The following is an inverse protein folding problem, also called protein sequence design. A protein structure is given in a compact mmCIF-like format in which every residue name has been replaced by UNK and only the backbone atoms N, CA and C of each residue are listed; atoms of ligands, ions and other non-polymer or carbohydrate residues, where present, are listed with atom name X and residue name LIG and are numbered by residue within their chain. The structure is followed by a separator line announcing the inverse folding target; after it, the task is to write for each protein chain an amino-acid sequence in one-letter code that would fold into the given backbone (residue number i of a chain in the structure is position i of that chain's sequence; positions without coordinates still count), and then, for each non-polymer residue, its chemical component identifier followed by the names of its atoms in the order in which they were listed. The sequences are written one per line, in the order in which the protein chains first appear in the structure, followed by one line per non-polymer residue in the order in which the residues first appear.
data_IF_152671544868
#
_entry.id   IF_152671544868
#
_cell.length_a   1.000
_cell.length_b   1.000
_cell.length_c   1.000
_cell.angle_alpha   90.00
_cell.angle_beta   90.00
_cell.angle_gamma   90.00
#
_symmetry.space_group_name_H-M   'P 1'
#
loop_
_entity.id
_entity.type
_entity.pdbx_description
1 polymer ?
#
# COMPACT_ATOMS: atom_id res chain seq x y z
N UNK A 1 8.79 -5.02 4.93
CA UNK A 1 8.16 -4.12 5.50
C UNK A 1 8.29 -4.97 7.34
N UNK A 2 7.87 -4.26 8.34
CA UNK A 2 8.12 -4.67 9.29
C UNK A 2 6.33 -5.19 10.04
N UNK A 3 6.69 -6.46 10.75
CA UNK A 3 5.30 -7.19 11.20
C UNK A 3 4.65 -6.56 12.27
N UNK A 4 5.75 -5.36 13.35
CA UNK A 4 4.72 -5.15 14.52
C UNK A 4 5.19 -6.36 16.02
N UNK A 5 5.21 -5.41 16.99
CA UNK A 5 5.21 -6.66 17.84
C UNK A 5 3.60 -6.00 18.78
N UNK A 6 2.78 -7.19 18.89
CA UNK A 6 1.39 -7.36 19.27
C UNK A 6 0.86 -5.95 18.46
N UNK A 7 0.77 -5.81 17.11
CA UNK A 7 0.10 -5.07 16.00
C UNK A 7 -0.83 -4.59 16.64
N UNK A 8 -1.65 -3.16 16.75
CA UNK A 8 -2.72 -2.63 17.34
C UNK A 8 -3.46 -1.59 16.20
N UNK A 9 -2.39 -1.34 14.60
CA UNK A 9 -2.70 -0.74 13.87
C UNK A 9 -1.56 -1.17 12.53
N UNK A 10 -2.57 -1.12 11.49
CA UNK A 10 -2.04 -1.71 10.01
C UNK A 10 -1.67 0.13 9.60
N UNK A 11 -0.21 0.06 9.07
CA UNK A 11 0.46 0.66 7.87
C UNK A 11 0.66 0.55 6.70
N UNK A 12 -0.31 0.93 5.64
CA UNK A 12 -0.03 0.25 4.26
C UNK A 12 0.01 1.52 3.32
N UNK A 13 0.96 1.15 2.76
CA UNK A 13 1.73 2.23 1.63
C UNK A 13 1.71 2.03 0.65
N UNK A 14 1.57 2.49 -0.16
CA UNK A 14 0.80 2.48 -1.49
C UNK A 14 1.83 3.51 -2.70
N UNK A 15 2.64 2.57 -3.92
CA UNK A 15 3.29 3.52 -4.41
C UNK A 15 3.18 4.33 -5.73
N UNK A 16 3.43 5.00 -6.27
CA UNK A 16 2.99 5.47 -7.40
C UNK A 16 3.95 4.94 -8.89
N UNK A 17 3.46 5.57 -10.12
CA UNK A 17 3.74 5.52 -11.25
C UNK A 17 4.78 5.46 -11.40
N UNK A 18 5.55 4.02 -12.18
CA UNK A 18 7.12 3.48 -12.20
C UNK A 18 7.79 3.69 -11.10
N UNK A 19 7.16 3.47 -9.68
CA UNK A 19 7.50 3.51 -8.31
C UNK A 19 7.91 1.73 -8.43
N UNK A 20 8.07 1.56 -7.05
CA UNK A 20 8.54 0.04 -6.42
C UNK A 20 8.17 -0.02 -4.91
N UNK A 21 7.39 -1.13 -4.27
CA UNK A 21 6.90 -1.13 -3.19
C UNK A 21 7.98 -0.72 -2.37
N UNK A 22 9.22 -1.03 -2.49
CA UNK A 22 10.15 -1.32 -1.81
C UNK A 22 11.22 0.08 -1.64
N UNK A 23 11.68 0.35 -3.34
CA UNK A 23 12.44 1.34 -3.66
C UNK A 23 11.76 2.63 -3.71
N UNK A 24 10.51 3.11 -3.76
CA UNK A 24 9.87 4.25 -3.69
C UNK A 24 10.37 5.21 -2.28
N UNK A 25 10.29 4.29 -1.24
CA UNK A 25 10.18 4.57 0.29
C UNK A 25 11.46 4.70 0.80
N UNK A 26 12.74 4.18 0.09
CA UNK A 26 14.12 3.79 0.44
C UNK A 26 14.79 5.45 -0.59
N UNK A 27 15.87 5.54 0.60
CA UNK A 27 16.63 6.54 0.11
C UNK A 27 17.66 6.32 -0.75
N UNK A 28 19.01 7.18 -1.62
CA UNK A 28 19.94 6.42 -2.04
C UNK A 28 20.94 5.80 -1.30
N UNK A 29 21.15 6.20 0.06
CA UNK A 29 21.62 5.76 0.94
C UNK A 29 21.58 3.83 1.21
N UNK A 30 20.40 3.52 1.08
CA UNK A 30 19.61 2.09 1.10
C UNK A 30 19.12 2.22 2.32
N UNK A 31 18.61 3.53 2.95
CA UNK A 31 17.52 3.48 4.30
C UNK A 31 15.99 3.48 3.35
N UNK A 32 15.19 2.78 3.67
CA UNK A 32 13.90 2.47 3.65
C UNK A 32 13.13 2.86 5.00
N UNK A 33 12.70 4.27 4.88
CA UNK A 33 11.97 4.84 6.18
C UNK A 33 10.84 3.94 6.77
N UNK A 34 10.53 3.17 6.16
CA UNK A 34 9.25 2.91 6.34
C UNK A 34 9.47 1.39 6.92
N UNK A 35 10.80 0.83 6.81
CA UNK A 35 10.91 -0.39 7.07
C UNK A 35 11.84 -0.34 8.06
N UNK A 36 13.35 0.63 8.08
CA UNK A 36 14.24 0.65 9.09
C UNK A 36 14.29 1.77 10.07
N UNK A 37 13.26 2.68 9.76
CA UNK A 37 12.86 3.80 11.24
C UNK A 37 11.56 3.53 11.65
N UNK A 38 10.52 3.84 10.66
CA UNK A 38 9.10 3.76 11.03
C UNK A 38 9.33 2.97 12.20
N UNK A 39 9.41 1.63 12.30
CA UNK A 39 9.25 0.80 13.71
C UNK A 39 9.81 0.90 14.79
N UNK A 40 10.98 1.91 14.56
CA UNK A 40 11.29 2.28 16.22
C UNK A 40 10.56 3.10 16.67
N UNK A 41 10.17 4.24 16.24
CA UNK A 41 8.58 5.08 16.54
C UNK A 41 7.33 4.50 17.20
N UNK A 42 7.42 3.51 16.26
CA UNK A 42 5.66 2.77 16.47
C UNK A 42 5.99 1.30 16.34
N UNK A 43 6.42 0.70 17.64
CA UNK A 43 6.71 -1.15 17.49
C UNK A 43 5.38 -1.49 17.36
N UNK A 44 3.93 -0.97 17.94
CA UNK A 44 2.86 -1.34 18.11
C UNK A 44 2.34 -1.70 16.17
N UNK A 45 2.66 -1.51 15.61
CA UNK A 45 2.33 -0.71 14.16
C UNK A 45 2.92 -2.10 13.60
N UNK A 46 2.31 -2.77 12.59
CA UNK A 46 2.39 -3.54 11.54
C UNK A 46 1.95 -2.99 10.28
N UNK A 47 3.28 -2.65 9.56
CA UNK A 47 3.78 -1.83 8.41
C UNK A 47 3.73 -3.09 7.10
N UNK A 48 3.44 -2.45 6.12
CA UNK A 48 2.54 -3.47 5.11
C UNK A 48 3.31 -2.28 3.60
N UNK A 49 3.59 -2.39 2.47
CA UNK A 49 3.64 -1.78 1.18
C UNK A 49 3.07 -3.01 0.60
N UNK A 50 1.81 -2.25 -0.93
CA UNK A 50 1.63 -2.85 -1.60
C UNK A 50 2.45 -2.27 -2.99
N UNK A 51 2.60 -3.73 -3.28
CA UNK A 51 2.97 -3.11 -5.09
C UNK A 51 1.78 -3.76 -5.92
N UNK A 52 2.33 -2.95 -7.42
CA UNK A 52 1.08 -3.66 -8.30
C UNK A 52 2.15 -2.79 -9.31
N UNK A 53 2.01 -3.59 -10.74
CA UNK A 53 2.65 -3.40 -12.42
C UNK A 53 2.66 -1.49 -12.55
N UNK A 54 3.01 -0.82 -11.86
CA UNK A 54 3.47 0.33 -12.80
C UNK A 54 4.37 1.10 -13.73
N UNK A 55 4.94 -0.12 -14.26
CA UNK A 55 6.06 0.42 -15.59
C UNK A 55 4.77 0.66 -16.61
N UNK A 56 5.05 1.89 -17.44
CA UNK A 56 4.37 2.99 -18.16
C UNK A 56 4.87 2.73 -19.37
N UNK A 57 5.39 1.79 -19.75
CA UNK A 57 6.07 1.65 -21.04
C UNK A 57 5.00 1.10 -22.41
N UNK A 58 3.73 0.90 -21.84
CA UNK A 58 2.27 0.64 -22.46
C UNK A 58 1.64 1.92 -22.47
N UNK A 59 0.94 2.14 -23.70
CA UNK A 59 0.02 3.52 -23.56
C UNK A 59 -0.77 3.52 -22.90
N UNK A 60 -1.55 2.14 -21.76
CA UNK A 60 -3.00 2.24 -21.72
C UNK A 60 -3.00 2.09 -20.12
N UNK A 61 -1.48 2.54 -19.68
CA UNK A 61 -1.22 1.93 -18.10
C UNK A 61 -1.77 2.59 -17.02
N UNK A 62 -2.56 3.66 -17.14
CA UNK A 62 -3.18 4.91 -16.50
C UNK A 62 -4.67 5.24 -16.57
N UNK A 63 -5.17 4.02 -17.54
CA UNK A 63 -6.80 4.01 -17.99
C UNK A 63 -7.18 3.41 -16.51
N UNK A 64 -8.95 4.30 -16.54
CA UNK A 64 -9.67 3.41 -15.48
C UNK A 64 -9.31 2.16 -15.28
N UNK A 65 -9.81 1.57 -16.62
CA UNK A 65 -9.71 0.13 -16.31
C UNK A 65 -8.51 -0.99 -15.64
N UNK A 66 -7.24 -0.03 -16.17
CA UNK A 66 -6.37 -0.65 -14.78
C UNK A 66 -6.34 -0.03 -13.58
N UNK A 67 -6.57 1.18 -13.08
CA UNK A 67 -7.12 1.63 -11.98
C UNK A 67 -7.86 0.63 -11.06
N UNK A 68 -9.38 0.51 -12.00
CA UNK A 68 -9.59 -1.10 -11.45
C UNK A 68 -9.39 -2.30 -11.43
N UNK A 69 -8.92 -2.41 -11.96
CA UNK A 69 -8.14 -3.99 -11.72
C UNK A 69 -6.67 -3.67 -10.61
N UNK A 70 -6.34 -2.26 -10.37
CA UNK A 70 -5.18 -2.56 -9.38
C UNK A 70 -5.88 -2.04 -7.96
N UNK A 71 -7.28 -1.68 -8.00
CA UNK A 71 -7.90 -1.26 -6.96
C UNK A 71 -8.65 -2.55 -6.41
N UNK A 72 -8.83 -3.79 -7.23
CA UNK A 72 -9.35 -5.34 -7.18
C UNK A 72 -8.43 -5.80 -6.63
N UNK A 73 -7.15 -5.68 -6.98
CA UNK A 73 -5.78 -6.37 -6.50
C UNK A 73 -5.65 -6.38 -5.30
N UNK A 74 -5.50 -4.91 -4.88
CA UNK A 74 -5.07 -3.94 -3.89
C UNK A 74 -6.03 -4.56 -2.61
N UNK A 75 -7.35 -4.44 -2.78
CA UNK A 75 -8.27 -4.96 -1.67
C UNK A 75 -8.38 -6.26 -1.29
N UNK A 76 -8.37 -7.32 -2.64
CA UNK A 76 -8.33 -8.38 -2.35
C UNK A 76 -7.02 -9.20 -1.40
N UNK A 77 -5.83 -8.46 -1.56
CA UNK A 77 -4.34 -8.79 -0.94
C UNK A 77 -4.67 -7.97 -0.10
N UNK A 78 -5.35 -7.03 0.60
CA UNK A 78 -5.51 -6.68 1.78
C UNK A 78 -6.20 -7.57 2.63
N UNK A 79 -7.48 -7.67 1.93
CA UNK A 79 -8.16 -8.81 2.89
C UNK A 79 -7.90 -9.52 2.75
N UNK A 80 -7.00 -10.39 2.21
CA UNK A 80 -6.31 -12.31 2.62
C UNK A 80 -5.39 -11.43 3.96
N UNK A 81 -4.55 -10.43 3.63
CA UNK A 81 -3.77 -10.09 4.42
C UNK A 81 -4.39 -10.31 5.76
N UNK A 82 -5.61 -9.27 6.30
CA UNK A 82 -5.96 -8.86 7.37
C UNK A 82 -6.63 -9.96 7.79
N UNK A 83 -7.62 -10.83 7.73
CA UNK A 83 -7.88 -11.95 7.84
C UNK A 83 -8.30 -12.68 9.22
N UNK A 84 -7.25 -12.76 9.82
CA UNK A 84 -7.22 -12.65 11.50
C UNK A 84 -7.63 -11.80 12.16
N UNK A 85 -7.46 -10.20 11.73
CA UNK A 85 -7.49 -8.91 12.20
C UNK A 85 -8.51 -8.01 11.48
N UNK A 86 -9.63 -8.46 11.47
CA UNK A 86 -10.25 -7.60 10.42
C UNK A 86 -10.79 -6.14 10.73
N UNK A 87 -10.32 -5.61 12.31
CA UNK A 87 -11.30 -4.68 12.90
C UNK A 87 -10.00 -3.83 13.34
N UNK A 88 -8.36 -4.79 13.39
CA UNK A 88 -7.22 -3.82 13.53
C UNK A 88 -7.58 -1.95 12.62
N UNK A 89 -7.21 -0.75 13.28
CA UNK A 89 -7.42 -0.01 12.51
C UNK A 89 -6.30 -0.03 11.32
N UNK A 90 -6.46 0.96 10.37
CA UNK A 90 -5.35 1.12 9.02
C UNK A 90 -5.22 2.68 8.71
N UNK A 91 -3.92 3.04 9.00
CA UNK A 91 -3.78 3.73 8.56
C UNK A 91 -3.13 4.05 6.52
N UNK A 92 -3.44 4.72 5.81
CA UNK A 92 -2.72 4.31 4.67
C UNK A 92 -1.65 5.75 4.56
N UNK A 93 -0.61 5.66 3.29
CA UNK A 93 0.19 6.42 2.96
C UNK A 93 0.17 5.95 1.59
N UNK A 94 -0.05 6.65 0.50
CA UNK A 94 -0.12 6.36 -0.66
C UNK A 94 -0.02 7.73 -1.41
N UNK A 95 0.79 7.35 -2.30
CA UNK A 95 1.88 8.25 -2.81
C UNK A 95 1.53 8.19 -4.98
N UNK A 96 0.99 9.77 -5.62
CA UNK A 96 0.91 9.50 -6.21
C UNK A 96 -0.15 9.07 -7.38
N UNK A 97 -0.47 8.05 -8.33
CA UNK A 97 -1.89 7.21 -8.59
C UNK A 97 -1.83 6.20 -7.33
N UNK A 98 -0.81 5.92 -6.60
CA UNK A 98 -1.28 4.69 -5.54
C UNK A 98 -2.49 5.44 -4.42
N UNK A 99 -2.76 7.07 -4.70
CA UNK A 99 -4.06 7.55 -3.74
C UNK A 99 -4.85 7.25 -4.86
N UNK A 100 -5.11 7.67 -5.89
CA UNK A 100 -6.10 7.37 -6.91
C UNK A 100 -6.50 5.88 -6.95
N UNK A 101 -5.54 4.91 -6.90
CA UNK A 101 -6.07 3.30 -6.93
C UNK A 101 -6.54 3.05 -5.53
N UNK A 102 -6.47 3.73 -4.06
CA UNK A 102 -6.61 3.54 -3.03
C UNK A 102 -8.28 4.17 -2.69
N UNK A 103 -8.56 5.71 -3.77
CA UNK A 103 -9.54 6.14 -3.96
C UNK A 103 -10.61 5.39 -4.29
N UNK A 104 -10.29 4.72 -5.52
CA UNK A 104 -11.34 3.51 -6.50
C UNK A 104 -11.75 2.82 -5.47
N UNK A 105 -10.99 1.90 -4.68
CA UNK A 105 -11.11 1.03 -3.47
C UNK A 105 -12.14 1.26 -2.47
N UNK A 106 -11.98 2.45 -1.56
CA UNK A 106 -12.97 2.77 -1.16
C UNK A 106 -13.96 2.91 -1.96
N UNK A 107 -14.37 3.85 -2.86
CA UNK A 107 -15.67 4.04 -3.35
C UNK A 107 -16.04 2.49 -4.04
N UNK A 108 -15.45 1.63 -4.64
CA UNK A 108 -16.03 0.34 -5.01
C UNK A 108 -16.64 -0.15 -3.54
N UNK A 109 -16.16 0.11 -2.42
CA UNK A 109 -16.82 -0.61 -1.61
C UNK A 109 -17.77 0.01 -0.77
N UNK A 110 -18.09 1.33 -0.55
CA UNK A 110 -18.77 2.22 -0.54
C UNK A 110 -19.78 1.40 -1.26
N UNK A 111 -19.77 1.40 -2.82
CA UNK A 111 -21.26 0.68 -3.08
C UNK A 111 -21.99 -0.20 -2.91
N UNK A 112 -21.42 -1.53 -2.54
CA UNK A 112 -21.65 -2.63 -2.15
C UNK A 112 -22.38 -2.60 -0.22
#
# INVERSE_FOLDING_TARGET
MAPGIDPVVDIVAIHGLQGHRDKTWTSDNGVCWLRDLLPSDFPNARILSYGYDADTYSRECVSTQAIGRHAEGFINALSRRRKACPRRPIIFIAHDIGGIILKRTVSDIARL
#
